data_IF_452575310209
#
_entry.id   IF_452575310209
#
_cell.length_a   1.000
_cell.length_b   1.000
_cell.length_c   1.000
_cell.angle_alpha   90.00
_cell.angle_beta   90.00
_cell.angle_gamma   90.00
#
_symmetry.space_group_name_H-M   'P 1'
#
loop_
_entity.id
_entity.type
_entity.pdbx_description
1 polymer ?
#
# COMPACT_ATOMS: atom_id res chain seq x y z
N UNK A 1 -37.68 -20.43 -19.67
CA UNK A 1 -37.06 -21.06 -18.56
C UNK A 1 -34.99 -20.52 -18.58
N UNK A 2 -34.83 -20.08 -18.04
CA UNK A 2 -33.56 -19.69 -18.07
C UNK A 2 -32.76 -19.96 -17.01
N UNK A 3 -32.19 -21.16 -16.71
CA UNK A 3 -32.13 -20.77 -14.87
C UNK A 3 -30.45 -20.15 -15.04
N UNK A 4 -31.10 -19.08 -14.09
CA UNK A 4 -29.89 -18.48 -13.60
C UNK A 4 -28.82 -19.16 -12.88
N UNK A 5 -27.50 -19.58 -13.68
CA UNK A 5 -26.70 -20.28 -12.83
C UNK A 5 -25.93 -19.06 -11.82
N UNK A 6 -26.19 -20.00 -10.68
CA UNK A 6 -25.79 -19.22 -9.24
C UNK A 6 -24.33 -19.59 -9.27
N UNK A 7 -23.71 -17.96 -9.31
CA UNK A 7 -22.45 -17.79 -9.29
C UNK A 7 -21.60 -18.36 -8.01
N UNK A 8 -20.74 -18.83 -8.36
CA UNK A 8 -19.96 -19.83 -6.74
C UNK A 8 -18.95 -18.57 -6.23
N UNK A 9 -19.41 -17.84 -5.07
CA UNK A 9 -18.75 -17.11 -4.30
C UNK A 9 -17.64 -17.70 -4.01
N UNK A 10 -16.35 -17.15 -4.11
CA UNK A 10 -15.11 -18.33 -3.83
C UNK A 10 -14.83 -17.76 -2.07
N UNK A 11 -14.84 -18.60 -1.26
CA UNK A 11 -14.90 -17.77 0.41
C UNK A 11 -13.45 -17.98 0.33
N UNK A 12 -12.66 -16.90 0.90
CA UNK A 12 -11.39 -16.70 1.06
C UNK A 12 -11.95 -17.84 2.82
N UNK A 13 -10.81 -19.00 2.75
CA UNK A 13 -10.70 -19.83 4.01
C UNK A 13 -9.71 -18.86 4.93
N UNK A 14 -8.71 -18.07 4.48
CA UNK A 14 -8.39 -17.07 5.05
C UNK A 14 -8.20 -15.88 4.82
N UNK A 15 -8.93 -14.75 6.01
CA UNK A 15 -9.01 -13.54 6.21
C UNK A 15 -8.60 -12.59 4.94
N UNK A 16 -7.92 -13.07 4.58
CA UNK A 16 -6.06 -12.17 3.93
C UNK A 16 -6.40 -12.74 2.44
N UNK A 17 -7.46 -13.35 1.60
CA UNK A 17 -7.13 -13.28 0.45
C UNK A 17 -7.42 -12.00 -0.99
N UNK A 18 -7.06 -10.70 -0.50
CA UNK A 18 -6.89 -9.81 -0.96
C UNK A 18 -5.56 -9.60 -1.23
N UNK A 19 -5.85 -9.28 -2.93
CA UNK A 19 -5.10 -9.56 -3.29
C UNK A 19 -4.22 -8.27 -3.34
N UNK A 20 -2.88 -7.95 -2.54
CA UNK A 20 -2.26 -6.55 -2.20
C UNK A 20 -1.04 -6.38 -3.35
N UNK A 21 -1.37 -6.21 -4.64
CA UNK A 21 -0.37 -6.47 -5.80
C UNK A 21 1.13 -6.81 -5.71
N UNK A 22 1.18 -7.49 -4.77
CA UNK A 22 2.61 -8.84 -4.83
C UNK A 22 2.19 -10.30 -4.96
N UNK A 23 3.16 -10.31 -5.50
CA UNK A 23 3.69 -12.31 -6.03
C UNK A 23 1.94 -12.72 -6.51
N UNK A 24 2.53 -12.20 -7.47
CA UNK A 24 0.54 -12.47 -8.41
C UNK A 24 0.73 -13.94 -8.70
N UNK A 25 1.39 -14.65 -9.07
CA UNK A 25 1.46 -16.08 -9.58
C UNK A 25 1.09 -16.76 -8.10
N UNK A 26 1.28 -16.92 -7.06
CA UNK A 26 0.99 -17.40 -6.08
C UNK A 26 -0.66 -17.25 -5.67
N UNK A 27 -0.54 -15.87 -5.64
CA UNK A 27 -2.27 -15.34 -5.64
C UNK A 27 -2.93 -16.20 -6.67
N UNK A 28 -2.45 -16.34 -7.68
CA UNK A 28 -3.06 -16.61 -9.02
C UNK A 28 -3.58 -18.22 -8.88
N UNK A 29 -2.73 -19.01 -7.64
CA UNK A 29 -2.38 -20.13 -7.43
C UNK A 29 -3.15 -20.97 -6.17
N UNK A 30 -3.36 -19.76 -5.16
CA UNK A 30 -4.08 -19.91 -4.04
C UNK A 30 -5.31 -19.89 -4.48
N UNK A 31 -5.60 -18.69 -5.41
CA UNK A 31 -7.16 -18.55 -5.91
C UNK A 31 -7.55 -19.45 -6.83
N UNK A 32 -6.88 -19.81 -7.59
CA UNK A 32 -7.01 -21.14 -8.54
C UNK A 32 -7.80 -22.16 -7.65
N UNK A 33 -6.55 -22.35 -6.47
CA UNK A 33 -6.70 -23.58 -5.35
C UNK A 33 -8.04 -23.41 -4.65
N UNK A 34 -8.61 -22.31 -3.99
CA UNK A 34 -9.92 -21.73 -3.77
C UNK A 34 -11.12 -21.21 -4.32
N UNK A 35 -10.66 -21.73 -5.89
CA UNK A 35 -11.66 -21.96 -6.75
C UNK A 35 -12.37 -23.32 -6.61
N UNK A 36 -11.31 -24.11 -7.16
CA UNK A 36 -11.49 -25.93 -6.78
C UNK A 36 -12.33 -26.30 -6.01
N UNK A 37 -11.74 -26.03 -4.65
CA UNK A 37 -12.36 -26.35 -3.29
C UNK A 37 -13.70 -25.81 -3.36
N UNK A 38 -14.00 -24.80 -3.78
CA UNK A 38 -15.46 -24.41 -3.75
C UNK A 38 -16.24 -24.68 -4.71
N UNK A 39 -15.60 -25.48 -5.92
CA UNK A 39 -16.36 -26.11 -7.11
C UNK A 39 -16.67 -24.83 -8.07
N UNK A 40 -16.03 -23.37 -8.04
CA UNK A 40 -16.42 -22.48 -8.51
C UNK A 40 -15.67 -22.60 -10.40
N UNK A 41 -16.09 -22.17 -11.27
CA UNK A 41 -15.68 -22.41 -12.38
C UNK A 41 -14.64 -21.15 -13.36
N UNK A 42 -13.76 -20.91 -14.25
CA UNK A 42 -12.85 -20.17 -14.42
C UNK A 42 -13.73 -19.01 -15.24
N UNK A 43 -14.88 -18.84 -15.34
CA UNK A 43 -16.08 -18.17 -15.48
C UNK A 43 -16.86 -16.83 -14.55
N UNK A 44 -16.56 -17.92 -13.38
CA UNK A 44 -16.72 -17.40 -11.65
C UNK A 44 -15.81 -16.68 -11.15
N UNK A 45 -14.50 -17.46 -11.42
CA UNK A 45 -13.28 -16.91 -11.01
C UNK A 45 -13.54 -15.47 -11.53
N UNK A 46 -13.39 -15.28 -13.16
CA UNK A 46 -13.12 -13.97 -13.82
C UNK A 46 -14.01 -12.91 -13.40
N UNK A 47 -15.32 -12.96 -12.68
CA UNK A 47 -16.40 -12.28 -12.43
C UNK A 47 -16.52 -11.70 -11.11
N UNK A 48 -15.35 -12.11 -10.08
CA UNK A 48 -14.90 -11.98 -8.63
C UNK A 48 -14.67 -10.30 -8.76
N UNK A 49 -15.09 -9.25 -7.99
CA UNK A 49 -15.03 -8.01 -7.68
C UNK A 49 -14.00 -7.40 -7.27
N UNK A 50 -12.84 -8.11 -7.44
CA UNK A 50 -11.14 -7.92 -7.30
C UNK A 50 -10.44 -7.62 -8.24
N UNK A 51 -11.07 -7.42 -9.43
CA UNK A 51 -10.12 -7.19 -10.71
C UNK A 51 -11.21 -6.29 -11.54
N UNK A 52 -12.25 -5.55 -11.04
CA UNK A 52 -13.35 -4.44 -11.73
C UNK A 52 -12.14 -3.71 -12.79
N UNK A 53 -10.70 -3.52 -12.61
CA UNK A 53 -10.07 -2.34 -13.45
C UNK A 53 -8.84 -2.82 -14.64
N UNK A 54 -8.81 -4.04 -14.69
CA UNK A 54 -7.92 -4.56 -15.59
C UNK A 54 -8.98 -5.32 -17.09
N UNK A 55 -8.12 -4.83 -18.13
CA UNK A 55 -8.99 -5.69 -19.14
C UNK A 55 -8.68 -7.12 -19.41
N UNK A 56 -9.88 -7.95 -19.54
CA UNK A 56 -10.44 -9.03 -19.55
C UNK A 56 -11.47 -9.56 -18.71
N UNK A 57 -12.17 -8.35 -17.92
CA UNK A 57 -13.26 -8.05 -17.18
C UNK A 57 -14.38 -8.37 -17.91
N UNK A 58 -14.23 -7.94 -19.22
CA UNK A 58 -15.46 -8.14 -20.09
C UNK A 58 -15.04 -8.53 -21.31
N UNK A 59 -15.60 -9.58 -22.52
CA UNK A 59 -15.87 -11.08 -21.42
C UNK A 59 -15.37 -11.20 -20.56
N UNK A 60 -16.11 -11.98 -19.59
CA UNK A 60 -15.00 -12.91 -18.56
C UNK A 60 -14.25 -13.83 -19.13
N UNK A 61 -12.76 -13.58 -19.59
CA UNK A 61 -12.13 -14.71 -19.64
C UNK A 61 -10.77 -14.17 -18.47
N UNK A 62 -10.77 -15.21 -17.83
CA UNK A 62 -9.68 -16.00 -16.74
C UNK A 62 -8.17 -15.85 -17.35
N UNK A 63 -8.39 -16.65 -18.67
CA UNK A 63 -7.34 -16.65 -19.13
C UNK A 63 -6.22 -15.27 -19.51
N UNK A 64 -7.34 -14.25 -20.20
CA UNK A 64 -6.89 -12.90 -20.47
C UNK A 64 -6.44 -11.91 -19.80
N UNK A 65 -7.37 -12.56 -18.17
CA UNK A 65 -6.83 -11.56 -16.87
C UNK A 65 -6.17 -12.12 -16.40
N UNK A 66 -5.79 -13.09 -16.09
CA UNK A 66 -3.94 -14.06 -15.36
C UNK A 66 -3.41 -13.49 -15.90
N UNK A 67 -3.56 -13.47 -17.38
CA UNK A 67 -2.20 -13.01 -18.66
C UNK A 67 -1.78 -11.71 -18.58
N UNK A 68 -3.24 -10.70 -17.96
CA UNK A 68 -3.09 -9.27 -17.98
C UNK A 68 -2.51 -8.64 -16.41
N UNK A 69 -2.35 -9.99 -15.42
CA UNK A 69 -2.15 -10.10 -13.98
C UNK A 69 -0.51 -10.39 -14.20
N UNK A 70 -0.42 -11.57 -14.99
CA UNK A 70 1.10 -11.82 -15.10
C UNK A 70 1.89 -10.35 -15.88
N UNK A 71 1.69 -9.92 -16.60
CA UNK A 71 2.39 -8.54 -17.60
C UNK A 71 2.26 -7.62 -16.70
N UNK A 72 0.95 -7.38 -15.38
CA UNK A 72 1.33 -6.28 -15.27
C UNK A 72 2.57 -6.19 -13.64
N UNK A 73 2.57 -7.52 -12.70
CA UNK A 73 2.80 -7.88 -11.96
C UNK A 73 3.78 -8.92 -11.65
N UNK A 74 3.77 -10.09 -13.10
CA UNK A 74 4.93 -11.10 -13.01
C UNK A 74 5.91 -11.00 -13.68
N UNK A 75 6.73 -9.71 -14.11
CA UNK A 75 8.21 -9.00 -14.83
C UNK A 75 8.61 -8.80 -13.48
N UNK A 76 8.38 -9.09 -11.89
CA UNK A 76 9.22 -9.47 -11.19
C UNK A 76 10.40 -11.00 -11.34
N UNK A 77 11.21 -10.36 -11.94
CA UNK A 77 12.21 -10.96 -12.42
C UNK A 77 12.77 -11.86 -10.68
N UNK A 78 13.13 -13.11 -10.92
CA UNK A 78 13.49 -14.62 -10.26
C UNK A 78 15.06 -14.32 -9.93
N UNK A 79 15.43 -13.23 -9.30
CA UNK A 79 16.50 -12.96 -8.60
C UNK A 79 16.97 -11.45 -8.18
N UNK A 80 17.06 -10.72 -6.91
CA UNK A 80 18.12 -9.07 -6.94
C UNK A 80 17.75 -9.02 -5.49
N UNK A 81 17.36 -8.82 -4.78
CA UNK A 81 17.12 -7.53 -3.98
C UNK A 81 17.62 -8.07 -2.31
N UNK A 82 18.60 -7.58 -1.82
CA UNK A 82 19.39 -7.65 -0.70
C UNK A 82 19.19 -6.30 0.26
N UNK A 83 19.92 -6.97 1.41
CA UNK A 83 19.18 -5.32 2.33
C UNK A 83 20.12 -4.19 1.80
N UNK A 84 21.02 -4.40 1.34
CA UNK A 84 21.81 -3.74 0.31
C UNK A 84 20.51 -2.27 -0.64
N UNK A 85 19.66 -3.16 -1.37
CA UNK A 85 18.93 -2.75 -2.18
C UNK A 85 17.77 -1.80 -1.32
N UNK A 86 17.40 -2.24 0.13
CA UNK A 86 16.55 -1.19 1.04
C UNK A 86 17.28 0.30 1.46
N UNK A 87 18.78 -0.21 1.84
CA UNK A 87 19.50 0.65 1.93
C UNK A 87 19.62 2.17 0.54
N UNK A 88 20.14 1.12 -0.35
CA UNK A 88 20.53 2.31 -1.62
C UNK A 88 18.59 3.23 -1.84
N UNK A 89 17.62 2.16 -1.71
CA UNK A 89 16.14 3.04 -1.89
C UNK A 89 16.38 4.18 -0.48
N UNK A 90 16.28 3.81 0.66
CA UNK A 90 16.45 4.96 1.75
C UNK A 90 17.35 6.11 1.51
N UNK A 91 18.49 5.35 1.19
CA UNK A 91 19.76 6.93 0.52
C UNK A 91 18.78 7.52 -0.88
N UNK A 92 18.55 6.82 -1.47
CA UNK A 92 18.20 8.22 -2.92
C UNK A 92 16.76 8.98 -2.60
N UNK A 93 16.07 8.40 -1.04
CA UNK A 93 14.88 8.96 -0.95
C UNK A 93 15.59 10.14 -0.04
N UNK A 94 16.94 10.03 1.13
CA UNK A 94 17.84 11.18 1.78
C UNK A 94 17.93 12.44 0.89
N UNK A 95 18.53 11.68 -0.34
CA UNK A 95 18.90 12.68 -1.30
C UNK A 95 17.83 13.44 -1.85
N UNK A 96 16.73 12.92 -1.93
CA UNK A 96 15.89 13.94 -2.65
C UNK A 96 14.83 14.48 -1.80
N UNK A 97 15.64 14.75 -0.41
CA UNK A 97 14.81 15.57 0.84
C UNK A 97 13.95 14.45 1.77
N UNK A 98 13.92 13.47 1.45
CA UNK A 98 13.41 12.28 2.32
C UNK A 98 11.29 12.55 1.99
N UNK A 99 11.12 11.64 2.03
CA UNK A 99 9.40 11.34 1.78
C UNK A 99 8.96 12.25 2.89
N UNK A 100 8.25 13.35 2.32
CA UNK A 100 7.65 14.61 2.77
C UNK A 100 6.21 14.66 2.49
N UNK A 101 5.39 14.07 1.17
CA UNK A 101 3.92 14.31 1.04
C UNK A 101 3.74 12.64 1.17
N UNK A 102 2.34 12.98 0.63
CA UNK A 102 1.37 11.62 0.48
C UNK A 102 1.50 10.91 -0.70
N UNK A 103 1.94 12.37 -2.15
CA UNK A 103 2.62 11.22 -2.78
C UNK A 103 3.65 10.58 -2.88
N UNK A 104 4.65 11.17 -2.51
CA UNK A 104 6.04 10.36 -2.28
C UNK A 104 6.10 9.39 -1.47
N UNK A 105 4.68 9.33 -0.72
CA UNK A 105 4.52 7.92 0.42
C UNK A 105 3.95 6.90 -0.42
N UNK A 106 3.12 7.45 -1.62
CA UNK A 106 2.75 5.77 -2.19
C UNK A 106 3.57 5.67 -3.18
N UNK A 107 4.94 6.35 -3.94
CA UNK A 107 5.53 6.20 -4.73
C UNK A 107 7.17 5.08 -3.71
N UNK A 108 7.28 5.45 -2.29
CA UNK A 108 7.85 5.12 -1.71
C UNK A 108 7.42 3.79 -1.51
N UNK A 109 6.37 3.52 -0.83
CA UNK A 109 5.34 2.37 -0.88
C UNK A 109 5.28 1.28 -1.62
N UNK A 110 5.33 1.81 -3.44
CA UNK A 110 5.31 1.05 -4.22
C UNK A 110 6.53 0.33 -4.70
N UNK A 111 8.03 1.16 -3.98
CA UNK A 111 9.40 0.77 -4.01
C UNK A 111 9.78 -0.45 -2.96
N UNK A 112 9.27 0.39 -1.47
CA UNK A 112 9.67 -0.69 -0.20
C UNK A 112 8.98 -1.70 -0.11
N UNK A 113 7.68 -1.86 -0.52
CA UNK A 113 7.34 -2.99 0.05
C UNK A 113 7.35 -4.29 -0.82
N UNK A 114 7.84 -4.61 -2.03
CA UNK A 114 8.20 -5.09 -3.07
C UNK A 114 9.57 -6.02 -2.45
N UNK A 115 10.46 -5.31 -1.79
CA UNK A 115 11.78 -5.63 -1.01
C UNK A 115 11.58 -6.00 -0.05
N UNK A 116 10.79 -5.39 0.82
CA UNK A 116 10.52 -6.19 2.01
C UNK A 116 10.05 -7.33 2.15
N UNK A 117 8.82 -7.52 1.17
CA UNK A 117 8.30 -8.73 0.92
C UNK A 117 9.78 -9.80 0.78
N UNK A 118 9.98 -9.49 -0.23
CA UNK A 118 11.07 -10.66 -0.62
C UNK A 118 12.19 -11.03 0.76
N UNK A 119 12.32 -10.13 1.15
CA UNK A 119 13.71 -10.20 2.09
C UNK A 119 13.27 -11.23 3.45
N UNK A 120 11.87 -10.54 3.97
CA UNK A 120 11.49 -12.00 4.78
C UNK A 120 10.78 -13.09 4.04
N UNK A 121 10.40 -13.47 2.93
CA UNK A 121 10.04 -14.52 1.90
C UNK A 121 11.55 -15.55 1.84
N UNK A 122 12.41 -14.89 1.67
CA UNK A 122 14.26 -15.73 1.37
C UNK A 122 14.93 -15.54 2.74
N UNK A 123 14.19 -15.51 3.54
CA UNK A 123 15.15 -15.34 5.20
C UNK A 123 16.20 -14.87 4.89
N UNK A 124 16.34 -13.51 4.32
CA UNK A 124 17.43 -12.81 4.03
C UNK A 124 17.09 -11.26 5.38
N UNK A 125 15.89 -11.79 5.81
CA UNK A 125 15.73 -11.02 7.27
C UNK A 125 14.81 -11.75 7.48
N UNK A 126 14.87 -11.90 9.50
CA UNK A 126 14.11 -12.78 10.47
C UNK A 126 12.55 -11.76 10.33
N UNK A 127 12.81 -10.76 10.58
CA UNK A 127 11.86 -10.07 10.91
C UNK A 127 11.87 -8.20 10.27
N UNK A 128 10.29 -7.78 10.51
CA UNK A 128 10.35 -6.72 9.94
C UNK A 128 10.86 -5.50 10.90
N UNK A 129 11.36 -5.50 11.82
CA UNK A 129 11.98 -5.32 13.14
C UNK A 129 13.58 -4.52 12.43
N UNK A 130 14.01 -5.91 12.05
CA UNK A 130 15.53 -5.45 11.70
C UNK A 130 15.83 -4.37 10.73
N UNK A 131 14.58 -4.06 9.86
CA UNK A 131 14.59 -2.99 8.60
C UNK A 131 13.75 -1.75 9.19
N UNK A 132 13.39 -1.73 10.71
CA UNK A 132 12.43 -0.45 11.00
C UNK A 132 13.27 0.92 10.97
N UNK A 133 14.66 0.72 11.31
CA UNK A 133 15.09 2.04 11.05
C UNK A 133 15.53 2.44 10.17
N UNK A 134 15.53 2.07 9.20
CA UNK A 134 16.08 2.05 7.44
C UNK A 134 14.51 2.25 6.90
N UNK A 135 13.31 2.22 7.18
CA UNK A 135 11.97 2.81 7.32
C UNK A 135 11.49 3.70 7.68
N UNK A 136 12.32 4.31 8.98
CA UNK A 136 11.88 5.56 9.54
C UNK A 136 13.22 6.57 8.87
N UNK A 137 14.22 5.41 8.16
CA UNK A 137 15.13 7.23 7.76
C UNK A 137 14.83 7.85 6.73
N UNK A 138 13.59 6.91 6.46
CA UNK A 138 13.16 7.30 4.74
C UNK A 138 12.69 8.53 4.06
N UNK A 139 11.85 9.00 5.88
CA UNK A 139 11.07 9.80 5.78
C UNK A 139 12.13 11.34 6.20
N UNK A 140 11.62 12.52 5.33
CA UNK A 140 12.11 13.66 5.82
C UNK A 140 12.05 14.16 7.19
N UNK A 141 13.46 15.12 7.66
CA UNK A 141 13.21 15.59 9.33
C UNK A 141 11.48 16.00 9.26
N UNK A 142 10.94 16.68 8.83
CA UNK A 142 9.74 17.13 9.60
C UNK A 142 8.31 16.18 9.09
N UNK A 143 8.51 15.16 8.29
CA UNK A 143 7.93 14.36 8.63
C UNK A 143 8.06 13.49 9.65
N UNK A 144 9.27 13.41 9.75
CA UNK A 144 10.00 12.59 10.98
C UNK A 144 9.34 12.85 12.91
N UNK A 145 9.50 14.39 12.88
CA UNK A 145 8.84 15.08 14.05
C UNK A 145 7.04 14.74 14.04
N UNK A 146 6.71 14.82 12.76
CA UNK A 146 5.09 14.68 12.81
C UNK A 146 5.10 13.56 13.59
N UNK A 147 5.32 12.30 13.25
CA UNK A 147 5.37 11.07 13.55
C UNK A 147 5.68 10.68 14.80
N UNK A 148 7.08 11.43 15.29
CA UNK A 148 7.29 11.60 16.50
C UNK A 148 5.84 12.34 17.45
N UNK A 149 5.23 13.68 16.96
CA UNK A 149 4.17 13.76 17.77
C UNK A 149 2.99 12.96 17.88
N UNK A 150 2.60 12.70 16.79
CA UNK A 150 1.45 10.91 16.62
C UNK A 150 2.45 10.26 17.46
N UNK A 151 3.15 9.69 17.72
CA UNK A 151 3.77 8.48 18.88
C UNK A 151 3.24 9.24 19.78
N UNK A 152 3.56 10.16 20.57
CA UNK A 152 3.65 11.00 21.91
C UNK A 152 1.56 11.19 21.80
N UNK A 153 1.06 11.47 21.21
CA UNK A 153 -0.15 11.61 21.19
C UNK A 153 -1.17 10.21 21.15
N UNK A 154 -0.45 9.32 20.49
CA UNK A 154 -0.80 7.60 20.97
C UNK A 154 -0.47 6.94 22.34
N UNK A 155 0.91 7.86 23.54
CA UNK A 155 0.98 7.16 23.98
C UNK A 155 1.68 5.91 24.39
N UNK A 156 2.25 6.00 22.59
CA UNK A 156 2.76 4.57 22.26
C UNK A 156 5.23 4.74 22.22
N UNK A 157 5.46 6.39 22.42
CA UNK A 157 6.40 6.78 22.40
C UNK A 157 6.99 5.88 23.28
N UNK A 158 8.38 5.12 23.08
CA UNK A 158 9.30 4.76 24.01
C UNK A 158 10.57 5.37 24.41
N UNK A 159 10.74 5.56 25.27
CA UNK A 159 11.97 6.21 26.02
C UNK A 159 12.80 5.11 26.25
N UNK A 160 14.17 5.54 26.69
CA UNK A 160 15.58 4.60 27.34
C UNK A 160 15.41 5.41 28.54
N UNK A 161 15.71 4.68 29.37
CA UNK A 161 16.47 4.95 30.63
C UNK A 161 16.86 6.46 30.79
N UNK A 162 17.78 6.63 29.78
CA UNK A 162 18.53 8.11 29.28
C UNK A 162 17.81 9.24 28.79
N UNK A 163 16.38 8.54 28.69
CA UNK A 163 15.33 9.57 28.19
C UNK A 163 15.21 9.82 26.74
N UNK A 164 15.99 9.09 25.60
CA UNK A 164 15.94 9.35 24.86
C UNK A 164 15.09 8.57 23.56
N UNK A 165 14.99 9.09 22.46
CA UNK A 165 13.64 8.62 21.97
C UNK A 165 14.28 7.26 21.47
N UNK A 166 13.33 6.04 21.45
CA UNK A 166 13.52 4.90 21.09
C UNK A 166 12.55 4.20 19.93
N UNK A 167 12.45 3.76 18.83
CA UNK A 167 11.66 3.98 17.94
C UNK A 167 10.77 2.45 18.32
N UNK A 168 9.72 2.57 18.18
CA UNK A 168 8.18 1.75 18.63
C UNK A 168 9.01 0.11 17.49
N UNK A 169 7.91 -1.13 18.51
CA UNK A 169 7.68 -1.96 17.67
C UNK A 169 7.07 -1.48 15.95
N UNK A 170 7.84 -2.15 14.95
CA UNK A 170 7.51 -2.01 12.89
C UNK A 170 5.71 -1.34 12.84
N UNK A 171 4.91 -2.25 13.41
CA UNK A 171 3.63 -2.08 13.54
C UNK A 171 3.18 -1.07 14.21
N UNK A 172 3.87 -0.31 15.13
CA UNK A 172 3.21 0.62 15.93
C UNK A 172 3.77 1.92 14.96
N UNK A 173 5.07 1.92 14.58
CA UNK A 173 5.78 3.08 14.16
C UNK A 173 4.83 2.94 12.60
N UNK A 174 4.80 1.96 11.54
CA UNK A 174 4.08 1.89 10.24
C UNK A 174 2.42 2.78 10.38
N UNK A 175 1.47 2.39 11.39
CA UNK A 175 -0.07 2.98 11.65
C UNK A 175 0.48 4.25 11.91
N UNK A 176 1.80 4.78 13.18
CA UNK A 176 1.36 5.82 13.07
C UNK A 176 1.74 6.91 11.68
N UNK A 177 2.70 6.44 10.94
CA UNK A 177 2.90 6.85 9.79
C UNK A 177 1.43 6.81 8.79
N UNK A 178 0.90 6.11 9.12
CA UNK A 178 -0.40 6.07 8.38
C UNK A 178 -1.39 7.01 8.54
N UNK A 179 -1.74 7.21 10.03
CA UNK A 179 -2.32 8.57 9.88
C UNK A 179 -2.17 9.60 10.23
N UNK A 180 -0.67 9.84 10.01
CA UNK A 180 -0.02 11.33 9.29
C UNK A 180 -0.07 11.91 8.10
N UNK A 181 -0.07 10.34 7.51
CA UNK A 181 -0.27 10.55 6.07
C UNK A 181 -1.67 10.85 5.79
N UNK A 182 -3.06 10.03 6.03
CA UNK A 182 -4.33 10.53 6.63
C UNK A 182 -4.63 11.88 6.78
N UNK A 183 -3.85 12.17 8.09
CA UNK A 183 -4.36 13.62 8.35
C UNK A 183 -3.44 14.81 7.35
N UNK A 184 -2.31 14.53 6.50
CA UNK A 184 -2.17 15.48 5.50
C UNK A 184 -3.05 15.74 4.56
N UNK A 185 -3.46 14.43 4.24
CA UNK A 185 -4.47 14.40 3.02
C UNK A 185 -5.97 15.09 3.22
N UNK A 186 -6.90 15.05 4.57
CA UNK A 186 -7.59 15.45 5.44
C UNK A 186 -7.66 17.16 5.22
N UNK A 187 -6.14 17.84 5.49
CA UNK A 187 -6.16 19.39 5.74
C UNK A 187 -5.31 19.46 4.00
N UNK A 188 -4.97 18.99 3.21
CA UNK A 188 -4.91 18.98 1.79
C UNK A 188 -6.43 19.43 1.00
N UNK A 189 -7.09 18.65 1.36
CA UNK A 189 -8.97 18.90 1.13
C UNK A 189 -9.23 19.61 1.43
N UNK A 190 -9.22 20.26 2.90
CA UNK A 190 -9.66 21.35 3.62
C UNK A 190 -9.15 22.66 3.30
N UNK A 191 -7.73 22.62 2.77
CA UNK A 191 -7.08 23.83 2.64
C UNK A 191 -7.65 23.98 1.00
N UNK A 192 -7.68 23.27 0.12
CA UNK A 192 -8.64 23.61 -1.73
C UNK A 192 -10.17 24.03 -1.10
N UNK A 193 -10.50 23.72 -0.25
CA UNK A 193 -12.08 23.99 -0.10
C UNK A 193 -12.28 25.14 0.16
N UNK A 194 -11.17 25.50 1.54
CA UNK A 194 -11.25 27.24 1.88
C UNK A 194 -10.64 28.36 0.47
N UNK A 195 -9.66 27.51 -0.07
CA UNK A 195 -9.77 28.30 -1.31
C UNK A 195 -10.40 28.21 -2.17
N UNK A 196 -10.90 27.73 -2.50
CA UNK A 196 -12.72 28.16 -3.80
C UNK A 196 -13.61 28.50 -2.98
N UNK A 197 -13.63 28.42 -1.61
CA UNK A 197 -14.71 29.07 -0.89
C UNK A 197 -14.53 30.81 -0.83
N UNK A 198 -13.32 30.79 -0.40
CA UNK A 198 -12.89 32.24 -0.80
C UNK A 198 -12.49 32.69 -2.18
N UNK A 199 -12.18 32.04 -2.90
CA UNK A 199 -12.59 32.46 -4.65
C UNK A 199 -13.52 32.52 -5.13
N UNK A 200 -15.07 32.42 -4.54
CA UNK A 200 -16.44 32.36 -4.63
C UNK A 200 -16.67 34.00 -3.90
N UNK A 201 -16.36 33.93 -3.07
CA UNK A 201 -16.42 34.63 -2.22
C UNK A 201 -16.06 36.01 -2.71
N UNK A 202 -15.02 36.16 -3.03
CA UNK A 202 -14.32 37.50 -3.90
C UNK A 202 -15.19 37.75 -5.43
N UNK A 203 -15.64 37.16 -6.12
CA UNK A 203 -16.03 37.00 -7.06
C UNK A 203 -18.12 37.31 -6.80
N UNK A 204 -18.68 37.37 -5.90
CA UNK A 204 -19.54 37.47 -5.71
C UNK A 204 -19.67 39.28 -5.15
N UNK A 205 -18.66 39.81 -4.69
CA UNK A 205 -18.57 41.21 -4.10
C UNK A 205 -17.63 41.92 -5.05
N UNK A 206 -17.65 41.22 -6.59
CA UNK A 206 -17.05 42.22 -7.92
C UNK A 206 -18.59 42.88 -8.21
N UNK A 207 -18.39 44.10 -8.57
CA UNK A 207 -19.92 45.21 -8.93
C UNK A 207 -19.99 44.97 -10.71
N UNK A 208 -20.54 44.63 -11.08
CA UNK A 208 -21.60 44.85 -12.16
C UNK A 208 -20.26 45.60 -13.21
N UNK A 209 -19.82 45.57 -13.96
CA UNK A 209 -19.50 46.24 -15.62
C UNK A 209 -20.12 46.84 -15.99
#
# INVERSE_FOLDING_TARGET
MAEEARMVKIKPQDKTLGFDGSNVERFLSEFQFAAKLDGASETDMAQQDVVETLDGFEPPNWTALKAAMLAHWGKIDISRFTTQDLENLVQGWKEKGGVASVVNFQEFRKTWQPIQSYLLRKDHIDSVEEIKRLYYQSFSAGLQERIRDQLIKDKTMITTQDNRFKLPLFEILKKAVEEVMKTQTALTYVGIVQRIERSYAEDRTRPPS
#
